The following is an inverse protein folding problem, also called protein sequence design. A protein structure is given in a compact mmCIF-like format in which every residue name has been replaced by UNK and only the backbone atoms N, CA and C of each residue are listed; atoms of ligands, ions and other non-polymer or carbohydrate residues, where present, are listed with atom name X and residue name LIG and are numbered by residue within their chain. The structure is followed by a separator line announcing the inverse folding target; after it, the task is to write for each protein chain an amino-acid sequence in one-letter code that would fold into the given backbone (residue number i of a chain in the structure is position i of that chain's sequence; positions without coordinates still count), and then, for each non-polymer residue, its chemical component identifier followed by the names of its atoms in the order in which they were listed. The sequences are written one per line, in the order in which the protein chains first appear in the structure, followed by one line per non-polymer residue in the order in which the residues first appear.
data_IF_021388062639
#
_entry.id   IF_021388062639
#
_cell.length_a   1.000
_cell.length_b   1.000
_cell.length_c   1.000
_cell.angle_alpha   90.00
_cell.angle_beta   90.00
_cell.angle_gamma   90.00
#
_symmetry.space_group_name_H-M   'P 1'
#
loop_
_entity.id
_entity.type
_entity.pdbx_description
1 polymer ?
#
# COMPACT_ATOMS: atom_id res chain seq x y z
N UNK A 1 -5.00 -0.83 8.59
CA UNK A 1 -4.73 -0.19 7.48
C UNK A 1 -3.97 0.71 7.46
N UNK A 2 -5.02 1.65 8.26
CA UNK A 2 -4.01 3.38 8.39
C UNK A 2 -2.50 2.95 8.64
N UNK A 3 -2.10 2.08 9.57
CA UNK A 3 -0.38 2.50 9.81
C UNK A 3 0.33 2.10 8.52
N UNK A 4 -0.33 1.07 7.56
CA UNK A 4 0.52 0.45 6.74
C UNK A 4 0.20 1.69 5.61
N UNK A 5 -0.52 2.44 5.54
CA UNK A 5 -0.98 3.86 4.80
C UNK A 5 0.29 4.55 5.08
N UNK A 6 0.40 4.98 6.43
CA UNK A 6 1.64 5.83 6.78
C UNK A 6 2.97 5.30 6.22
N UNK A 7 3.55 4.00 6.54
CA UNK A 7 4.72 3.44 6.26
C UNK A 7 4.91 3.30 4.90
N UNK A 8 4.96 1.88 4.49
CA UNK A 8 5.41 1.65 3.18
C UNK A 8 4.14 1.15 2.32
N UNK A 9 2.96 1.80 2.36
CA UNK A 9 1.85 1.14 1.62
C UNK A 9 1.96 2.51 0.70
N UNK A 10 1.33 2.60 -0.32
CA UNK A 10 0.91 3.71 -1.16
C UNK A 10 -0.32 3.77 -2.13
N UNK A 11 -0.98 4.32 -2.64
CA UNK A 11 -2.44 4.25 -2.90
C UNK A 11 -2.63 5.15 -4.10
N UNK A 12 -3.03 4.05 -5.55
CA UNK A 12 -2.33 4.74 -6.53
C UNK A 12 -4.25 4.72 -7.10
N UNK A 13 -4.35 5.74 -8.28
CA UNK A 13 -5.17 5.23 -9.79
C UNK A 13 -5.01 4.14 -10.32
N UNK A 14 -5.49 3.17 -10.61
CA UNK A 14 -5.28 1.94 -11.51
C UNK A 14 -4.55 2.45 -13.41
N UNK A 15 -5.62 3.24 -13.25
CA UNK A 15 -5.08 4.28 -14.90
C UNK A 15 -5.67 5.58 -14.67
N UNK A 16 -5.73 6.62 -15.67
CA UNK A 16 -5.77 8.04 -16.10
C UNK A 16 -7.73 8.04 -15.70
N UNK A 17 -7.95 6.89 -16.22
CA UNK A 17 -9.38 6.64 -16.43
C UNK A 17 -10.37 6.24 -15.12
N UNK A 18 -9.28 5.17 -14.59
CA UNK A 18 -10.20 5.02 -13.62
C UNK A 18 -10.68 5.62 -12.27
N UNK A 19 -12.10 5.45 -11.88
CA UNK A 19 -12.64 6.37 -10.94
C UNK A 19 -11.86 6.04 -9.28
N UNK A 20 -11.74 4.69 -9.10
CA UNK A 20 -11.50 3.78 -8.62
C UNK A 20 -10.11 3.98 -7.83
N UNK A 21 -9.54 4.03 -6.66
CA UNK A 21 -7.89 3.65 -6.46
C UNK A 21 -7.34 2.39 -5.70
N UNK A 22 -6.60 1.97 -5.46
CA UNK A 22 -5.73 0.30 -5.31
C UNK A 22 -5.21 0.36 -4.25
N UNK A 23 -4.28 0.00 -3.26
CA UNK A 23 -3.65 -0.20 -2.11
C UNK A 23 -2.27 -0.97 -2.60
N UNK A 24 -1.04 -0.40 -2.93
CA UNK A 24 -0.03 -1.29 -3.19
C UNK A 24 0.81 -0.92 -1.85
N UNK A 25 1.45 -2.54 -1.42
CA UNK A 25 1.68 -2.70 -0.20
C UNK A 25 3.49 -2.85 -0.69
N UNK A 26 5.18 -2.30 -0.55
CA UNK A 26 6.53 -3.17 -0.86
C UNK A 26 7.15 -3.10 0.66
N UNK A 27 7.93 -4.49 0.37
CA UNK A 27 8.95 -4.70 1.27
C UNK A 27 10.07 -5.25 0.95
N UNK A 28 11.43 -5.07 1.78
CA UNK A 28 12.56 -5.34 1.42
C UNK A 28 12.13 -7.08 1.61
N UNK A 29 13.19 -7.73 1.07
CA UNK A 29 12.92 -9.57 1.33
C UNK A 29 13.27 -9.80 2.58
N UNK A 30 13.95 -9.24 3.33
CA UNK A 30 14.99 -8.91 4.65
C UNK A 30 13.33 -9.14 5.88
N UNK A 31 12.33 -8.51 5.25
CA UNK A 31 11.02 -8.33 6.05
C UNK A 31 10.47 -9.38 5.44
N UNK A 32 10.90 -9.99 4.98
CA UNK A 32 9.06 -11.01 4.10
C UNK A 32 8.39 -11.39 5.13
N UNK A 33 8.65 -12.21 6.38
CA UNK A 33 7.58 -12.31 7.46
C UNK A 33 6.48 -11.81 7.80
N UNK A 34 6.87 -10.29 7.21
CA UNK A 34 6.09 -9.47 8.38
C UNK A 34 4.90 -9.09 6.51
N UNK A 35 5.82 -9.06 5.40
CA UNK A 35 5.16 -8.92 4.43
C UNK A 35 4.05 -9.66 4.24
N UNK A 36 4.62 -11.22 4.32
CA UNK A 36 3.45 -12.63 4.28
C UNK A 36 2.31 -12.23 5.29
N UNK A 37 2.51 -12.04 6.59
CA UNK A 37 1.67 -11.52 7.39
C UNK A 37 0.13 -10.40 7.10
N UNK A 38 0.98 -9.43 5.79
CA UNK A 38 0.35 -8.40 5.84
C UNK A 38 -0.83 -8.74 4.44
N UNK A 39 0.37 -9.67 3.49
CA UNK A 39 0.07 -10.45 2.51
C UNK A 39 -1.49 -11.18 2.77
N UNK A 40 -1.42 -12.03 4.05
CA UNK A 40 -2.99 -13.12 4.24
C UNK A 40 -3.79 -12.33 4.89
N UNK A 41 -3.90 -11.40 5.67
CA UNK A 41 -4.37 -10.04 5.94
C UNK A 41 -5.38 -9.92 5.12
N UNK A 42 -4.81 -9.42 3.90
CA UNK A 42 -5.30 -8.77 2.56
C UNK A 42 -5.70 -9.28 0.95
N UNK A 43 -5.21 -11.01 1.32
CA UNK A 43 -5.32 -11.37 0.11
C UNK A 43 -6.67 -11.74 -0.83
N UNK A 44 -7.47 -11.62 0.39
CA UNK A 44 -8.95 -11.51 -0.31
C UNK A 44 -9.35 -10.24 -1.38
N UNK A 45 -8.68 -9.21 -0.91
CA UNK A 45 -8.78 -7.89 -1.81
C UNK A 45 -7.74 -8.11 -3.13
N UNK A 46 -6.55 -8.56 -3.12
CA UNK A 46 -5.73 -8.87 -4.11
C UNK A 46 -6.57 -10.15 -5.19
N UNK A 47 -6.66 -10.01 -6.29
CA UNK A 47 -6.14 -10.92 -7.67
C UNK A 47 -5.28 -11.52 -8.49
N UNK A 48 -4.16 -11.46 -7.17
CA UNK A 48 -3.13 -12.02 -7.59
C UNK A 48 -2.02 -11.95 -6.81
N UNK A 49 -1.43 -13.28 -6.64
CA UNK A 49 0.02 -13.35 -5.55
C UNK A 49 0.29 -12.19 -5.66
N UNK A 50 1.76 -12.14 -4.51
CA UNK A 50 2.71 -10.83 -4.59
C UNK A 50 3.82 -11.30 -5.74
N UNK A 51 4.30 -10.12 -6.28
CA UNK A 51 5.42 -10.06 -7.18
C UNK A 51 6.75 -9.87 -6.56
N UNK A 52 7.77 -10.60 -7.16
CA UNK A 52 9.32 -10.23 -6.86
C UNK A 52 9.54 -8.74 -7.39
N UNK A 53 10.01 -7.80 -6.80
CA UNK A 53 10.58 -7.00 -7.79
C UNK A 53 12.51 -6.62 -7.48
N UNK A 54 12.77 -6.98 -8.34
CA UNK A 54 14.15 -6.33 -8.43
C UNK A 54 14.60 -5.16 -8.80
N UNK A 55 15.04 -4.33 -7.97
CA UNK A 55 16.00 -2.67 -8.00
C UNK A 55 17.25 -2.68 -8.15
N UNK A 56 17.73 -2.20 -8.95
CA UNK A 56 19.38 -1.73 -8.73
C UNK A 56 19.38 -0.15 -8.66
N UNK A 57 19.22 0.01 -7.38
CA UNK A 57 19.69 1.44 -7.23
C UNK A 57 21.18 1.37 -7.14
N UNK A 58 21.89 2.06 -7.80
CA UNK A 58 23.46 2.39 -7.63
C UNK A 58 24.24 0.94 -7.89
N UNK A 59 23.58 -0.06 -8.80
CA UNK A 59 24.58 -0.75 -9.09
C UNK A 59 24.20 -2.19 -7.77
N UNK A 60 23.97 -2.44 -6.80
CA UNK A 60 23.28 -3.35 -5.47
C UNK A 60 22.04 -3.72 -6.12
N UNK A 61 21.63 -5.07 -6.24
CA UNK A 61 20.86 -5.32 -7.08
C UNK A 61 19.92 -5.81 -5.14
N UNK A 62 18.87 -5.50 -5.26
CA UNK A 62 17.71 -5.14 -4.23
C UNK A 62 16.75 -6.36 -4.39
N UNK A 63 16.42 -7.05 -3.49
CA UNK A 63 15.18 -8.44 -4.05
C UNK A 63 13.78 -7.53 -3.17
N UNK A 64 12.86 -6.94 -3.61
CA UNK A 64 11.42 -6.62 -2.89
C UNK A 64 10.46 -7.45 -3.22
N UNK A 65 9.54 -7.43 -2.31
CA UNK A 65 7.92 -8.00 -2.69
C UNK A 65 7.29 -7.27 -1.91
N UNK A 66 6.02 -6.90 -3.67
CA UNK A 66 5.19 -6.39 -3.51
C UNK A 66 3.89 -6.90 -4.03
N UNK A 67 2.78 -6.32 -3.72
CA UNK A 67 0.98 -7.33 -3.70
C UNK A 67 0.57 -5.77 -3.52
N UNK A 68 -0.39 -5.93 -4.61
CA UNK A 68 -1.48 -4.70 -5.11
C UNK A 68 -2.96 -5.11 -4.96
N UNK A 69 -3.96 -4.86 -4.31
CA UNK A 69 -5.21 -4.69 -3.95
C UNK A 69 -5.61 -4.33 -5.14
N UNK A 70 -7.22 -4.97 -5.62
CA UNK A 70 -8.15 -4.45 -6.94
C UNK A 70 -8.29 -3.31 -6.49
N UNK A 71 -8.62 -2.44 -7.31
CA UNK A 71 -9.33 -0.81 -6.97
C UNK A 71 -10.71 -0.95 -6.80
N UNK A 72 -10.87 -0.13 -5.76
CA UNK A 72 -12.31 -0.57 -5.04
C UNK A 72 -12.56 1.25 -4.35
N UNK A 73 -13.91 1.25 -3.99
CA UNK A 73 -14.19 2.63 -3.78
C UNK A 73 -14.02 3.31 -2.51
N UNK A 74 -13.94 2.06 -1.24
CA UNK A 74 -13.55 2.22 -0.21
C UNK A 74 -11.85 2.72 0.01
N UNK A 75 -11.03 2.39 -0.79
CA UNK A 75 -9.18 2.58 -0.52
C UNK A 75 -9.72 3.99 -1.19
N UNK A 76 -10.54 4.22 -2.31
CA UNK A 76 -10.52 5.62 -2.58
C UNK A 76 -10.96 6.76 -1.62
N UNK A 77 -11.92 6.20 -0.47
CA UNK A 77 -12.44 7.02 -0.18
C UNK A 77 -10.87 7.62 1.78
N UNK A 78 -10.27 6.03 1.71
CA UNK A 78 -8.85 6.17 1.93
C UNK A 78 -7.89 7.16 1.40
N UNK A 79 -7.96 7.29 0.18
CA UNK A 79 -6.75 8.21 -0.81
C UNK A 79 -7.29 9.64 -0.51
N UNK A 80 -8.70 10.26 -0.41
CA UNK A 80 -9.21 11.37 0.07
C UNK A 80 -8.76 12.00 1.71
N UNK A 81 -8.37 10.81 2.21
CA UNK A 81 -8.05 11.50 3.57
C UNK A 81 -6.74 11.79 3.58
N UNK A 82 -5.56 10.48 2.80
CA UNK A 82 -4.44 10.83 2.81
C UNK A 82 -3.81 11.21 2.01
N UNK A 83 -4.04 11.85 0.98
CA UNK A 83 -3.88 12.44 -0.54
C UNK A 83 -4.27 13.69 -0.99
N UNK A 84 -3.70 15.13 -0.57
CA UNK A 84 -3.91 16.06 -1.03
C UNK A 84 -3.15 16.48 -2.40
N UNK A 85 -3.80 16.54 -3.44
CA UNK A 85 -2.84 17.13 -4.87
C UNK A 85 -1.83 16.33 -5.31
N UNK A 86 -2.34 14.74 -4.94
CA UNK A 86 -1.78 13.62 -5.36
C UNK A 86 -0.10 13.30 -4.52
N UNK A 87 -0.05 14.13 -3.34
CA UNK A 87 0.72 14.28 -2.55
C UNK A 87 0.40 13.30 -1.17
N UNK A 88 1.01 12.23 -0.70
CA UNK A 88 0.77 12.04 0.42
C UNK A 88 0.69 12.93 1.80
N UNK A 89 -0.36 13.25 2.55
CA UNK A 89 -0.31 13.60 3.72
C UNK A 89 -0.77 12.86 4.87
N UNK A 90 -0.42 13.83 5.81
CA UNK A 90 -1.14 13.10 7.60
C UNK A 90 -2.02 14.16 7.42
N UNK A 91 -3.31 13.31 7.92
CA UNK A 91 -4.42 14.32 8.08
C UNK A 91 -4.86 14.02 9.23
N UNK A 92 -5.18 15.88 9.79
CA UNK A 92 -5.50 16.39 10.67
C UNK A 92 -6.32 15.39 11.90
N UNK A 93 -7.63 14.50 11.29
CA UNK A 93 -7.95 13.96 12.06
C UNK A 93 -7.41 12.74 12.41
N UNK A 94 -6.06 11.92 12.44
CA UNK A 94 -4.98 11.08 12.54
C UNK A 94 -5.61 10.19 13.37
N UNK A 95 -5.85 11.22 14.60
CA UNK A 95 -5.84 10.68 16.40
C UNK A 95 -6.71 9.73 16.18
N UNK A 96 -7.98 10.48 15.66
CA UNK A 96 -8.97 9.21 15.65
C UNK A 96 -9.08 8.76 14.69
N UNK A 97 -8.30 7.92 13.58
CA UNK A 97 -8.15 6.94 12.59
C UNK A 97 -7.32 5.94 13.45
N UNK A 98 -6.65 6.00 14.16
CA UNK A 98 -5.35 5.48 14.91
C UNK A 98 -6.46 4.52 15.67
N UNK A 99 -6.28 3.56 15.35
CA UNK A 99 -6.92 2.19 16.74
C UNK A 99 -5.55 1.84 17.12
N UNK A 100 -5.62 1.24 18.80
CA UNK A 100 -4.87 0.06 19.03
C UNK A 100 -4.20 -0.56 18.31
N UNK A 101 -4.79 -0.83 17.23
CA UNK A 101 -4.02 -1.83 16.29
C UNK A 101 -3.31 -1.51 14.76
N UNK A 102 -3.29 -0.17 14.73
CA UNK A 102 -3.08 0.22 13.55
C UNK A 102 -1.21 0.11 14.07
#
# INVERSE_FOLDING_TARGET
MVGLIISNAWIKFSSKTSQNTLLGFTQSNVNSKYFWFVFFSLSHYCSSYPLIKIKNPLGTNTIELQFETRSMPCITELYSLFYSEKIKVIPQNIYNLLTLVA
#
